data_IF_002400126238
#
_entry.id   IF_002400126238
#
_cell.length_a   1.000
_cell.length_b   1.000
_cell.length_c   1.000
_cell.angle_alpha   90.00
_cell.angle_beta   90.00
_cell.angle_gamma   90.00
#
_symmetry.space_group_name_H-M   'P 1'
#
loop_
_entity.id
_entity.type
_entity.pdbx_description
1 polymer ?
#
# COMPACT_ATOMS: atom_id res chain seq x y z
N UNK A 1 -8.47 1.89 -10.35
CA UNK A 1 -7.60 0.77 -9.80
C UNK A 1 -8.99 -0.83 -9.94
N UNK A 2 -8.10 -1.39 -10.64
CA UNK A 2 -8.58 -2.57 -10.48
C UNK A 2 -8.20 -3.83 -9.40
N UNK A 3 -8.57 -4.49 -9.13
CA UNK A 3 -8.54 -5.96 -8.01
C UNK A 3 -9.25 -6.86 -8.72
N UNK A 4 -8.16 -8.42 -9.10
CA UNK A 4 -8.92 -9.55 -9.34
C UNK A 4 -8.40 -10.35 -8.17
N UNK A 5 -9.34 -10.92 -7.75
CA UNK A 5 -9.29 -11.81 -7.08
C UNK A 5 -10.06 -13.26 -6.70
N UNK A 6 -9.83 -14.25 -6.43
CA UNK A 6 -10.59 -15.49 -6.58
C UNK A 6 -9.94 -15.88 -5.05
N UNK A 7 -9.31 -17.27 -4.96
CA UNK A 7 -8.98 -18.24 -3.52
C UNK A 7 -7.50 -17.20 -2.97
N UNK A 8 -6.99 -16.05 -3.52
CA UNK A 8 -5.70 -15.26 -3.32
C UNK A 8 -6.34 -13.95 -4.19
N UNK A 9 -5.62 -12.91 -4.10
CA UNK A 9 -4.97 -11.81 -5.14
C UNK A 9 -4.62 -12.04 -6.34
N UNK A 10 -5.27 -12.09 -7.28
CA UNK A 10 -4.65 -12.99 -8.44
C UNK A 10 -4.43 -11.77 -9.39
N UNK A 11 -4.86 -10.68 -9.05
CA UNK A 11 -4.21 -9.45 -10.12
C UNK A 11 -4.16 -7.98 -9.84
N UNK A 12 -3.36 -6.81 -9.33
CA UNK A 12 -3.59 -5.78 -9.46
C UNK A 12 -3.68 -4.45 -10.88
N UNK A 13 -4.06 -3.48 -11.23
CA UNK A 13 -3.99 -2.54 -12.18
C UNK A 13 -4.08 -1.67 -11.67
N UNK A 14 -3.30 -0.41 -11.96
CA UNK A 14 -3.85 0.72 -11.61
C UNK A 14 -3.87 1.83 -12.56
N UNK A 15 -4.92 2.80 -12.03
CA UNK A 15 -5.00 4.32 -13.18
C UNK A 15 -4.17 5.53 -12.37
N UNK A 16 -3.25 6.04 -13.45
CA UNK A 16 -2.49 6.92 -12.34
C UNK A 16 -2.69 8.50 -13.43
N UNK A 17 -2.67 9.55 -12.37
CA UNK A 17 -2.77 10.53 -13.26
C UNK A 17 -1.15 11.19 -13.29
N UNK A 18 -0.95 11.72 -14.20
CA UNK A 18 0.47 11.93 -15.12
C UNK A 18 0.14 13.21 -15.32
N UNK A 19 0.32 14.65 -14.67
CA UNK A 19 -0.07 16.05 -14.69
C UNK A 19 -1.20 16.36 -15.39
N UNK A 20 -2.36 15.92 -14.90
CA UNK A 20 -3.63 15.79 -15.54
C UNK A 20 -3.89 14.91 -16.76
N UNK A 21 -3.26 13.84 -17.34
CA UNK A 21 -2.80 13.22 -18.32
C UNK A 21 -3.29 11.45 -17.34
N UNK A 22 -4.08 10.46 -17.83
CA UNK A 22 -4.67 9.11 -17.18
C UNK A 22 -3.75 8.49 -17.44
N UNK A 23 -3.12 7.52 -17.46
CA UNK A 23 -1.83 6.26 -17.89
C UNK A 23 -2.16 5.24 -16.98
N UNK A 24 -2.35 3.92 -17.54
CA UNK A 24 -2.94 2.21 -17.08
C UNK A 24 -1.26 2.58 -17.08
N UNK A 25 -1.24 1.49 -15.64
CA UNK A 25 0.07 0.24 -15.58
C UNK A 25 -0.11 -0.70 -16.59
N UNK A 26 0.88 -1.57 -16.30
CA UNK A 26 0.94 -2.90 -16.97
C UNK A 26 -0.39 -3.41 -15.78
N UNK A 27 -0.66 -5.02 -15.70
CA UNK A 27 -1.16 -5.81 -15.24
C UNK A 27 -0.55 -6.34 -14.12
N UNK A 28 -0.61 -6.62 -12.99
CA UNK A 28 0.49 -7.15 -12.85
C UNK A 28 -0.29 -8.46 -11.56
N UNK A 29 0.29 -9.92 -12.01
CA UNK A 29 -0.57 -11.16 -11.86
C UNK A 29 -1.11 -11.83 -12.61
N UNK A 30 -1.69 -13.03 -12.43
CA UNK A 30 -2.24 -13.68 -13.20
C UNK A 30 -3.24 -13.43 -14.67
N UNK A 31 -3.79 -13.55 -15.64
CA UNK A 31 -4.61 -13.82 -16.82
C UNK A 31 -5.82 -14.40 -15.86
N UNK A 32 -6.72 -13.77 -16.05
CA UNK A 32 -8.05 -13.99 -15.44
C UNK A 32 -8.43 -13.86 -14.17
N UNK A 33 -9.44 -13.52 -13.50
CA UNK A 33 -9.98 -13.30 -12.21
C UNK A 33 -11.25 -13.68 -11.85
N UNK A 34 -11.65 -14.58 -10.71
CA UNK A 34 -12.75 -15.25 -10.76
C UNK A 34 -13.89 -13.85 -10.43
N UNK A 35 -13.49 -12.64 -9.52
CA UNK A 35 -14.21 -11.64 -9.20
C UNK A 35 -13.00 -10.68 -9.39
N UNK A 36 -13.63 -9.23 -9.90
CA UNK A 36 -12.90 -8.03 -10.46
C UNK A 36 -13.71 -6.95 -9.37
N UNK A 37 -13.02 -6.37 -8.47
CA UNK A 37 -13.60 -4.94 -8.09
C UNK A 37 -12.90 -3.93 -8.40
N UNK A 38 -13.43 -2.92 -9.27
CA UNK A 38 -13.12 -1.47 -9.61
C UNK A 38 -13.69 -0.28 -8.39
N UNK A 39 -12.06 0.17 -7.62
CA UNK A 39 -11.88 1.05 -6.90
C UNK A 39 -11.35 2.18 -7.64
N UNK A 40 -12.56 3.56 -7.34
CA UNK A 40 -13.15 4.73 -8.00
C UNK A 40 -12.46 5.36 -7.24
N UNK A 41 -11.05 6.62 -7.53
CA UNK A 41 -10.70 7.46 -6.31
C UNK A 41 -11.13 9.15 -7.36
N UNK A 42 -11.81 9.37 -6.65
CA UNK A 42 -11.98 10.93 -6.86
C UNK A 42 -11.14 12.22 -6.74
N UNK A 43 -9.53 11.39 -7.31
CA UNK A 43 -8.44 12.33 -7.45
C UNK A 43 -9.02 13.81 -8.19
N UNK A 44 -8.40 14.75 -7.60
CA UNK A 44 -7.34 15.27 -6.44
C UNK A 44 -8.42 14.81 -4.91
N UNK A 45 -9.41 15.26 -4.71
CA UNK A 45 -10.24 15.43 -3.22
C UNK A 45 -9.99 14.02 -2.62
N UNK A 46 -9.92 12.86 -2.98
CA UNK A 46 -9.90 11.29 -2.58
C UNK A 46 -8.52 10.68 -3.46
N UNK A 47 -7.88 10.66 -2.30
CA UNK A 47 -6.32 9.72 -2.52
C UNK A 47 -6.26 9.23 -1.47
N UNK A 48 -5.27 7.70 -2.30
CA UNK A 48 -5.10 6.29 -1.26
C UNK A 48 -4.13 6.80 -0.25
N UNK A 49 -4.06 6.38 0.97
CA UNK A 49 -3.12 6.91 1.69
C UNK A 49 -2.29 5.72 2.49
N UNK A 50 -3.00 4.52 2.60
CA UNK A 50 -2.89 3.61 3.43
C UNK A 50 -3.18 2.13 2.11
N UNK A 51 -2.28 1.11 2.04
CA UNK A 51 -2.68 -0.29 1.60
C UNK A 51 -2.34 -1.31 3.22
N UNK A 52 -3.29 -1.90 3.24
CA UNK A 52 -3.16 -2.86 4.05
C UNK A 52 -3.42 -4.47 3.76
N UNK A 53 -3.67 -5.12 4.43
CA UNK A 53 -3.49 -6.76 4.00
C UNK A 53 -2.71 -7.54 5.05
N UNK A 54 -3.04 -8.99 4.33
CA UNK A 54 -2.71 -10.15 4.78
C UNK A 54 -1.60 -10.84 3.68
N UNK A 55 -0.70 -11.58 3.95
CA UNK A 55 -0.01 -12.29 3.04
C UNK A 55 0.53 -13.67 3.94
N UNK A 56 0.66 -14.67 2.83
CA UNK A 56 1.11 -16.05 3.48
C UNK A 56 0.70 -17.71 2.14
N UNK A 57 1.12 -18.36 2.89
CA UNK A 57 0.37 -19.36 2.14
C UNK A 57 -0.92 -20.32 2.21
N UNK A 58 -1.19 -20.92 1.64
CA UNK A 58 -2.84 -21.47 1.34
C UNK A 58 -2.81 -23.66 1.47
N UNK A 59 -1.88 -23.66 1.07
CA UNK A 59 -2.14 -25.58 0.99
C UNK A 59 -0.38 -26.08 1.15
N UNK A 60 0.69 -25.36 1.40
CA UNK A 60 1.76 -26.07 1.92
C UNK A 60 2.61 -26.27 0.19
N UNK A 61 3.66 -25.68 0.45
CA UNK A 61 4.80 -25.46 -0.40
C UNK A 61 5.33 -23.97 -0.14
N UNK A 62 6.46 -23.13 0.34
CA UNK A 62 7.43 -22.23 0.65
C UNK A 62 6.76 -20.78 -0.25
N UNK A 63 5.88 -20.73 -1.12
CA UNK A 63 5.60 -19.79 -1.80
C UNK A 63 4.41 -18.90 -1.04
N UNK A 64 4.62 -17.93 -0.92
CA UNK A 64 4.09 -16.43 -0.37
C UNK A 64 3.63 -15.77 -1.16
N UNK A 65 2.12 -15.44 -1.01
CA UNK A 65 1.48 -14.47 -1.79
C UNK A 65 0.60 -13.63 -0.93
N UNK A 66 0.47 -12.46 -2.03
CA UNK A 66 -0.71 -11.30 -1.27
C UNK A 66 -2.18 -12.27 -0.98
N UNK A 67 -2.86 -12.39 0.06
CA UNK A 67 -4.29 -12.58 0.00
C UNK A 67 -5.18 -12.07 0.06
N UNK A 68 -4.93 -11.00 1.19
CA UNK A 68 -5.99 -10.41 0.81
C UNK A 68 -5.60 -8.30 0.41
N UNK A 69 -6.20 -7.59 0.04
CA UNK A 69 -6.10 -5.94 0.43
C UNK A 69 -7.14 -5.31 1.27
N UNK A 70 -6.73 -4.08 1.66
CA UNK A 70 -7.79 -2.86 1.78
C UNK A 70 -6.67 -1.44 1.46
N UNK A 71 -7.84 -0.67 1.28
CA UNK A 71 -7.50 0.23 0.31
C UNK A 71 -7.98 1.35 1.27
N UNK A 72 -7.24 2.39 1.77
CA UNK A 72 -7.60 3.60 3.11
C UNK A 72 -7.19 4.81 2.13
N UNK A 73 -8.05 5.25 2.00
CA UNK A 73 -8.41 6.55 1.68
C UNK A 73 -9.01 8.09 2.74
N UNK A 74 -8.34 9.40 2.14
CA UNK A 74 -8.69 10.43 3.21
C UNK A 74 -10.45 10.63 3.42
N UNK A 75 -11.36 10.01 2.62
CA UNK A 75 -12.48 9.34 2.44
C UNK A 75 -13.08 8.63 3.24
N UNK A 76 -12.69 7.22 2.65
CA UNK A 76 -12.96 5.94 3.08
C UNK A 76 -12.30 5.01 2.98
N UNK A 77 -12.77 3.45 3.04
CA UNK A 77 -12.10 2.60 2.85
C UNK A 77 -13.02 1.41 1.72
N UNK A 78 -12.18 0.90 1.14
CA UNK A 78 -12.37 -0.05 0.36
C UNK A 78 -11.90 -1.67 0.60
N UNK A 79 -12.36 -3.02 0.43
CA UNK A 79 -12.35 -3.88 1.29
C UNK A 79 -12.62 -4.11 2.13
N UNK A 80 -12.14 -5.23 2.94
CA UNK A 80 -11.11 -6.32 2.50
C UNK A 80 -11.47 -6.91 1.19
N UNK A 81 -10.61 -7.04 0.15
CA UNK A 81 -11.05 -7.97 -1.10
C UNK A 81 -10.24 -9.18 -0.12
N UNK A 82 -11.41 -10.21 -0.61
CA UNK A 82 -11.10 -11.61 -0.05
C UNK A 82 -10.71 -11.44 1.80
N UNK A 83 -10.58 -12.96 2.57
CA UNK A 83 -10.66 -12.75 3.98
C UNK A 83 -9.38 -12.70 4.36
N UNK A 84 -9.40 -12.47 5.88
CA UNK A 84 -8.22 -12.24 6.43
C UNK A 84 -7.79 -13.33 6.89
N UNK A 85 -6.35 -14.05 6.24
CA UNK A 85 -5.78 -14.97 6.77
C UNK A 85 -4.29 -15.24 5.87
N UNK A 86 -3.38 -15.12 7.74
CA UNK A 86 -2.15 -14.99 7.09
C UNK A 86 -1.10 -13.74 7.73
N UNK A 87 -0.47 -13.29 7.79
CA UNK A 87 0.44 -12.28 7.93
C UNK A 87 0.05 -10.86 7.98
N UNK A 88 -0.21 -10.35 8.60
CA UNK A 88 -1.04 -9.15 8.35
C UNK A 88 -0.27 -8.26 8.04
N UNK A 89 -0.02 -7.30 7.16
CA UNK A 89 0.52 -6.12 6.89
C UNK A 89 0.00 -4.76 7.14
N UNK A 90 1.12 -3.67 6.43
CA UNK A 90 0.34 -2.53 6.55
C UNK A 90 0.94 -1.12 6.14
N UNK A 91 1.22 -0.77 4.87
CA UNK A 91 1.77 0.62 4.69
C UNK A 91 0.85 1.53 4.71
N UNK A 92 1.82 2.96 4.89
CA UNK A 92 1.99 3.89 5.93
C UNK A 92 1.02 5.07 5.93
N UNK A 93 0.98 5.14 7.52
CA UNK A 93 0.02 6.10 8.33
C UNK A 93 0.77 7.46 8.36
N UNK A 94 1.74 7.83 7.37
CA UNK A 94 2.52 9.08 7.58
C UNK A 94 2.12 9.80 6.28
N UNK A 95 1.12 10.87 7.09
CA UNK A 95 1.02 11.91 6.56
C UNK A 95 1.01 12.22 4.64
N UNK A 96 0.61 11.17 3.95
CA UNK A 96 1.57 11.55 2.52
C UNK A 96 0.26 10.65 1.82
N UNK A 97 0.84 10.50 0.11
CA UNK A 97 -0.60 9.83 -0.34
C UNK A 97 0.40 9.00 -0.83
N UNK A 98 -0.01 7.97 -1.75
CA UNK A 98 0.67 6.45 -2.62
C UNK A 98 0.35 7.53 -4.00
N UNK A 99 1.43 6.85 -4.62
CA UNK A 99 1.56 7.81 -6.04
C UNK A 99 2.24 6.71 -7.01
N UNK A 100 2.11 4.95 -6.76
CA UNK A 100 2.90 4.73 -7.34
C UNK A 100 3.08 2.96 -6.42
N UNK A 101 3.00 1.82 -7.06
CA UNK A 101 3.22 0.53 -6.70
C UNK A 101 4.22 -0.16 -7.01
N UNK A 102 4.96 -0.96 -6.54
CA UNK A 102 6.06 -2.21 -7.13
C UNK A 102 5.66 -3.11 -6.31
N UNK A 103 6.44 -4.34 -6.95
CA UNK A 103 6.44 -5.40 -6.01
C UNK A 103 6.94 -6.46 -7.39
N UNK A 104 6.23 -7.88 -6.87
CA UNK A 104 6.59 -8.97 -7.48
C UNK A 104 5.31 -9.72 -8.22
N UNK A 105 5.47 -9.64 -9.06
CA UNK A 105 3.89 -10.89 -9.44
C UNK A 105 4.45 -12.02 -10.83
N UNK A 106 3.15 -13.21 -10.71
CA UNK A 106 3.75 -13.97 -11.69
C UNK A 106 2.33 -14.75 -12.27
N UNK A 107 1.87 -15.78 -11.20
CA UNK A 107 0.57 -16.37 -11.43
C UNK A 107 -0.55 -15.67 -10.88
N UNK A 108 -0.01 -14.70 -9.68
CA UNK A 108 -1.14 -14.09 -8.65
C UNK A 108 -0.11 -12.88 -8.10
N UNK A 109 -0.52 -12.39 -7.69
CA UNK A 109 0.39 -10.99 -6.78
C UNK A 109 1.13 -11.54 -5.95
N UNK A 110 2.26 -11.51 -5.78
CA UNK A 110 3.28 -12.42 -5.23
C UNK A 110 4.16 -11.19 -3.76
N UNK A 111 4.32 -10.25 -4.20
CA UNK A 111 4.46 -8.92 -3.03
C UNK A 111 4.01 -7.54 -3.28
N UNK A 112 3.61 -6.72 -2.85
CA UNK A 112 3.64 -5.01 -3.65
C UNK A 112 3.86 -4.14 -2.26
N UNK A 113 4.37 -3.26 -2.39
CA UNK A 113 5.39 -1.82 -1.96
C UNK A 113 4.71 -0.91 -2.72
N UNK A 114 4.63 0.24 -1.95
CA UNK A 114 4.18 1.54 -2.60
C UNK A 114 5.84 2.74 -2.79
N UNK A 115 4.96 3.71 -4.01
CA UNK A 115 5.72 4.92 -3.41
C UNK A 115 5.02 5.97 -2.46
N UNK A 116 5.75 6.55 -1.99
CA UNK A 116 4.87 8.05 -1.36
C UNK A 116 4.96 9.39 -1.24
N UNK A 117 4.30 9.72 -1.77
CA UNK A 117 4.29 11.38 -1.93
C UNK A 117 4.15 12.11 -0.87
N UNK A 118 5.21 12.58 0.67
CA UNK A 118 4.40 13.26 1.40
C UNK A 118 3.61 14.38 1.19
N UNK A 119 2.18 14.68 2.09
CA UNK A 119 1.78 15.93 1.62
C UNK A 119 2.27 17.21 2.72
N UNK A 120 2.57 18.21 1.97
CA UNK A 120 3.36 18.97 2.92
C UNK A 120 2.83 19.56 3.59
N UNK A 121 2.08 19.75 4.75
CA UNK A 121 1.23 20.53 5.42
C UNK A 121 1.91 21.65 5.48
N UNK A 122 1.05 22.94 5.18
CA UNK A 122 1.61 24.25 5.52
C UNK A 122 1.76 25.02 6.77
N UNK A 123 1.70 23.83 7.70
CA UNK A 123 1.93 24.14 9.27
C UNK A 123 3.34 23.51 10.00
N UNK A 124 3.89 24.39 10.42
CA UNK A 124 5.35 23.75 11.43
C UNK A 124 4.65 23.29 12.72
N UNK A 125 4.92 21.97 12.04
CA UNK A 125 4.67 20.79 13.67
C UNK A 125 5.81 22.04 14.35
N UNK A 126 5.26 22.55 15.50
CA UNK A 126 6.58 22.96 16.52
C UNK A 126 7.05 21.45 17.17
N UNK A 127 7.98 21.37 16.60
CA UNK A 127 8.89 20.35 17.71
C UNK A 127 9.11 20.72 19.14
N UNK A 128 8.59 19.90 19.86
CA UNK A 128 8.75 20.02 21.21
C UNK A 128 10.07 18.97 21.59
N UNK A 129 11.21 19.32 21.55
CA UNK A 129 12.12 18.92 22.16
C UNK A 129 12.10 19.08 23.54
N UNK A 130 11.87 17.81 24.48
CA UNK A 130 11.79 17.38 25.53
C UNK A 130 12.68 16.88 26.00
N UNK A 131 14.08 17.66 26.72
CA UNK A 131 15.44 17.12 26.32
C UNK A 131 15.32 15.80 27.89
N UNK A 132 15.74 15.16 27.95
CA UNK A 132 15.77 13.76 28.36
C UNK A 132 17.41 14.42 29.87
N UNK A 133 17.17 14.60 30.87
CA UNK A 133 17.77 14.51 31.76
C UNK A 133 17.59 13.43 32.87
N UNK A 134 18.31 12.71 33.09
CA UNK A 134 17.44 11.62 33.74
C UNK A 134 17.34 11.81 35.40
N UNK A 135 16.24 10.67 35.99
CA UNK A 135 17.35 10.31 37.25
C UNK A 135 16.20 9.09 37.48
N UNK A 136 16.66 8.17 37.93
CA UNK A 136 16.06 6.68 38.80
C UNK A 136 15.06 6.95 39.43
N UNK A 137 13.38 6.13 39.73
CA UNK A 137 13.12 5.55 40.52
C UNK A 137 11.95 4.24 39.96
N UNK A 138 12.32 3.18 41.15
CA UNK A 138 11.34 2.22 40.52
C UNK A 138 10.13 2.20 41.69
N UNK A 139 8.74 1.42 40.65
CA UNK A 139 7.98 0.88 41.19
C UNK A 139 7.06 -0.22 40.42
N UNK A 140 6.28 -1.15 40.77
CA UNK A 140 5.95 -1.73 40.06
C UNK A 140 4.61 -1.83 40.15
N UNK A 141 3.56 -1.88 38.91
CA UNK A 141 2.32 -2.55 38.71
C UNK A 141 1.84 -3.40 37.68
N UNK A 142 1.19 -4.17 37.57
CA UNK A 142 0.59 -5.35 36.30
C UNK A 142 -0.80 -4.21 35.50
N UNK A 143 -0.86 -4.88 34.32
CA UNK A 143 -1.52 -6.09 33.58
C UNK A 143 -1.06 -5.84 31.90
N UNK A 144 -1.67 -7.28 31.80
CA UNK A 144 -0.68 -7.89 30.87
C UNK A 144 -1.57 -6.92 29.09
N UNK A 145 -0.36 -6.95 28.11
CA UNK A 145 -0.65 -6.26 26.94
C UNK A 145 0.28 -7.19 25.88
N UNK A 146 -0.49 -7.60 24.41
CA UNK A 146 -0.31 -9.01 23.36
C UNK A 146 1.01 -8.02 23.55
N UNK A 147 1.49 -9.28 22.82
CA UNK A 147 3.49 -8.83 22.62
C UNK A 147 2.85 -8.93 20.74
N UNK A 148 2.68 -7.95 20.49
CA UNK A 148 2.60 -7.94 18.66
C UNK A 148 4.11 -6.68 18.51
N UNK A 149 5.16 -7.64 17.90
CA UNK A 149 6.47 -7.14 17.97
C UNK A 149 6.76 -6.72 16.50
N UNK A 150 6.40 -5.37 16.56
CA UNK A 150 6.65 -4.54 15.03
C UNK A 150 8.27 -4.74 15.20
N UNK A 151 8.17 -5.61 14.15
CA UNK A 151 9.81 -5.82 13.76
C UNK A 151 10.03 -5.23 12.24
N UNK A 152 10.77 -3.92 12.70
CA UNK A 152 11.43 -3.00 12.14
C UNK A 152 12.31 -3.50 11.63
N UNK A 153 12.83 -3.19 10.06
CA UNK A 153 13.93 -3.55 9.40
C UNK A 153 14.40 -2.61 8.75
N UNK A 154 16.19 -2.39 8.57
CA UNK A 154 16.81 -1.50 8.16
C UNK A 154 16.29 -0.93 6.74
N UNK A 155 16.20 0.25 6.39
CA UNK A 155 15.90 0.46 4.73
C UNK A 155 16.98 0.34 4.07
N UNK A 156 17.23 -0.08 2.80
CA UNK A 156 18.48 -0.37 2.00
C UNK A 156 17.73 0.43 0.95
N UNK A 157 18.58 1.38 0.47
CA UNK A 157 18.46 2.47 -0.69
C UNK A 157 18.34 2.26 -1.92
N UNK A 158 17.98 2.14 -2.83
CA UNK A 158 16.98 2.19 -4.15
C UNK A 158 17.22 3.70 -4.16
N UNK A 159 17.61 4.36 -5.38
CA UNK A 159 17.73 5.44 -5.71
C UNK A 159 16.36 6.04 -6.24
N UNK A 160 15.41 6.76 -5.49
CA UNK A 160 14.23 7.37 -5.39
C UNK A 160 14.35 8.60 -6.51
N UNK A 161 13.60 9.31 -7.09
CA UNK A 161 13.12 10.06 -7.83
C UNK A 161 12.93 11.02 -6.52
N UNK A 162 13.64 12.45 -7.16
CA UNK A 162 13.26 13.31 -5.66
C UNK A 162 12.22 13.43 -5.47
N UNK A 163 11.57 13.36 -4.24
CA UNK A 163 10.53 13.86 -3.33
C UNK A 163 9.75 12.79 -3.29
N UNK A 164 9.85 11.37 -3.49
CA UNK A 164 9.13 9.96 -3.16
C UNK A 164 10.28 9.24 -2.09
N UNK A 165 9.15 8.50 -1.75
CA UNK A 165 10.07 7.20 -0.76
C UNK A 165 9.67 6.02 -0.40
N UNK A 166 10.01 5.30 -1.17
CA UNK A 166 9.99 3.93 -1.17
C UNK A 166 9.53 3.00 -0.12
N UNK A 167 8.38 2.41 0.07
CA UNK A 167 8.27 1.22 1.25
C UNK A 167 8.51 -0.20 0.52
N UNK A 168 9.28 -1.06 1.15
CA UNK A 168 9.64 -2.26 0.85
C UNK A 168 8.44 -3.44 0.40
N UNK A 169 8.51 -4.67 -0.47
CA UNK A 169 7.29 -4.87 -0.53
C UNK A 169 6.72 -6.22 0.31
N UNK A 170 5.66 -6.46 0.67
CA UNK A 170 5.72 -7.15 1.53
C UNK A 170 4.62 -8.62 0.63
N UNK A 171 5.23 -9.84 0.92
CA UNK A 171 4.50 -11.19 0.56
C UNK A 171 6.13 -12.05 0.13
N UNK A 172 5.46 -12.38 -0.60
CA UNK A 172 6.82 -13.52 -1.29
C UNK A 172 7.89 -13.05 -1.98
N UNK A 173 8.56 -13.96 -2.20
CA UNK A 173 9.92 -13.81 -2.54
C UNK A 173 9.49 -14.49 -4.78
N UNK A 174 8.77 -14.90 -4.91
CA UNK A 174 8.58 -15.55 -6.54
C UNK A 174 8.07 -14.27 -7.39
N UNK A 175 8.37 -14.88 -8.21
CA UNK A 175 7.72 -13.93 -9.72
C UNK A 175 8.62 -13.18 -10.60
N UNK A 176 8.07 -12.62 -11.01
CA UNK A 176 8.70 -11.41 -11.95
C UNK A 176 8.66 -9.86 -11.24
N UNK A 177 9.62 -9.19 -11.08
CA UNK A 177 9.75 -7.59 -10.17
C UNK A 177 8.84 -6.55 -10.99
N UNK A 178 8.17 -5.79 -10.77
CA UNK A 178 7.24 -4.76 -11.38
C UNK A 178 7.59 -3.39 -10.34
N UNK A 179 7.74 -2.38 -11.41
CA UNK A 179 7.51 -1.22 -10.36
C UNK A 179 6.92 0.00 -11.70
N UNK A 180 5.73 0.22 -11.09
CA UNK A 180 4.88 1.21 -11.73
C UNK A 180 5.71 2.82 -11.94
N UNK A 181 6.31 2.60 -11.13
CA UNK A 181 7.14 4.46 -11.47
C UNK A 181 5.94 5.25 -10.41
N UNK A 182 6.42 6.40 -10.38
CA UNK A 182 6.06 7.58 -9.43
C UNK A 182 4.87 8.62 -10.06
N UNK A 183 3.75 8.77 -9.60
CA UNK A 183 2.75 9.56 -10.41
C UNK A 183 2.37 10.90 -9.62
N UNK A 184 1.75 11.41 -10.08
CA UNK A 184 0.68 12.36 -9.34
C UNK A 184 -0.34 12.04 -8.14
N UNK A 185 -0.88 11.05 -8.79
CA UNK A 185 -1.86 10.00 -8.51
C UNK A 185 -2.70 8.83 -8.40
N UNK A 186 -3.19 8.44 -7.85
CA UNK A 186 -4.31 7.13 -8.17
C UNK A 186 -5.44 7.57 -8.49
N UNK A 187 -5.89 7.45 -10.02
CA UNK A 187 -7.38 8.46 -10.30
C UNK A 187 -8.16 7.44 -10.98
N UNK A 188 -9.49 7.52 -11.07
CA UNK A 188 -10.03 7.12 -12.24
C UNK A 188 -10.55 8.43 -12.94
N UNK A 189 -10.73 8.74 -14.73
CA UNK A 189 -11.14 9.81 -14.87
C UNK A 189 -12.60 9.42 -15.39
N UNK A 190 -13.80 10.35 -14.71
CA UNK A 190 -14.93 10.03 -15.15
C UNK A 190 -14.85 10.90 -16.69
N UNK A 191 -14.74 10.47 -17.77
CA UNK A 191 -15.18 11.31 -19.21
C UNK A 191 -16.56 12.23 -18.33
N UNK A 192 -16.82 13.08 -18.26
CA UNK A 192 -17.89 13.73 -18.86
C UNK A 192 -18.25 13.97 -20.13
N UNK A 193 -18.49 12.88 -20.78
CA UNK A 193 -18.92 12.87 -22.38
C UNK A 193 -19.92 14.62 -22.33
N UNK A 194 -19.45 15.62 -23.16
CA UNK A 194 -20.02 16.59 -23.35
C UNK A 194 -21.54 16.71 -24.00
N UNK A 195 -22.20 16.23 -23.48
CA UNK A 195 -24.22 16.25 -24.04
C UNK A 195 -23.68 17.13 -25.28
N UNK A 196 -23.26 17.35 -26.40
CA UNK A 196 -23.82 18.53 -27.65
C UNK A 196 -25.22 17.80 -27.69
#
# INVERSE_FOLDING_TARGET
MMIGYGPKINSIQTEYDREGSSVWSGKHGGVGSAKVDKVKLDFPHEYLMTVSGYYGSIKSKDTIFILSLTLQTNKQKYGPFRTNQGTYFSLPTTGGMIVGFHGSSGWYLDSIGVYLKPLTKPYPSKVCFADFNGTHDTSSTSEGESNHKLVSFPSSTTKGTAGSMPYEPWGGNSGTTFDDRVYTGVEKRILLQQAS
#
